data_IF_009970405413
#
_entry.id   IF_009970405413
#
_cell.length_a   1.000
_cell.length_b   1.000
_cell.length_c   1.000
_cell.angle_alpha   90.00
_cell.angle_beta   90.00
_cell.angle_gamma   90.00
#
_symmetry.space_group_name_H-M   'P 1'
#
loop_
_entity.id
_entity.type
_entity.pdbx_description
1 polymer ?
#
# COMPACT_ATOMS: atom_id res chain seq x y z
N UNK A 1 43.65 12.81 -5.80
CA UNK A 1 42.42 12.88 -6.99
C UNK A 1 41.71 12.64 -6.17
N UNK A 2 40.57 13.49 -6.15
CA UNK A 2 39.17 13.65 -5.35
C UNK A 2 38.44 12.86 -7.02
N UNK A 3 37.59 12.11 -6.58
CA UNK A 3 36.89 11.72 -8.09
C UNK A 3 35.32 12.64 -8.04
N UNK A 4 35.51 13.18 -9.23
CA UNK A 4 34.56 14.06 -9.84
C UNK A 4 33.10 13.02 -9.92
N UNK A 5 32.31 13.21 -8.89
CA UNK A 5 30.88 12.54 -9.02
C UNK A 5 30.34 13.37 -10.04
N UNK A 6 29.81 12.77 -10.40
CA UNK A 6 28.73 13.57 -12.01
C UNK A 6 27.72 14.48 -11.18
N UNK A 7 26.97 15.25 -11.38
CA UNK A 7 25.68 16.21 -10.67
C UNK A 7 24.45 14.95 -10.70
N UNK A 8 24.68 13.57 -11.85
CA UNK A 8 23.55 13.20 -11.52
C UNK A 8 23.42 11.83 -10.83
N UNK A 9 24.94 11.66 -10.03
CA UNK A 9 25.15 10.74 -8.77
C UNK A 9 24.01 11.54 -7.43
N UNK A 10 24.19 12.64 -7.98
CA UNK A 10 23.57 12.84 -6.58
C UNK A 10 21.80 13.07 -6.25
N UNK A 11 21.08 13.09 -7.49
CA UNK A 11 19.72 12.96 -8.10
C UNK A 11 19.31 11.34 -8.18
N UNK A 12 19.94 10.27 -7.74
CA UNK A 12 19.66 9.10 -7.33
C UNK A 12 19.74 9.01 -5.80
N UNK A 13 19.04 9.45 -5.04
CA UNK A 13 19.25 9.39 -4.03
C UNK A 13 17.92 8.98 -3.12
N UNK A 14 17.58 8.12 -1.94
CA UNK A 14 16.49 8.01 -1.31
C UNK A 14 16.19 9.55 -0.65
N UNK A 15 14.85 9.74 -0.79
CA UNK A 15 14.58 11.13 0.07
C UNK A 15 13.69 10.74 0.95
N UNK A 16 13.27 11.12 2.48
CA UNK A 16 11.95 11.41 3.42
C UNK A 16 11.58 12.49 3.24
N UNK A 17 10.54 12.04 2.99
CA UNK A 17 9.35 13.22 3.11
C UNK A 17 8.24 13.01 4.23
N UNK A 18 7.83 14.65 4.42
CA UNK A 18 6.24 14.65 5.51
C UNK A 18 5.36 12.84 4.91
N UNK A 19 4.64 12.46 5.65
CA UNK A 19 3.82 11.13 5.39
C UNK A 19 3.12 11.46 4.48
N UNK A 20 2.30 12.75 4.63
CA UNK A 20 1.15 13.39 3.92
C UNK A 20 1.49 13.43 2.25
N UNK A 21 2.74 13.14 1.84
CA UNK A 21 3.19 13.85 0.51
C UNK A 21 3.44 11.80 -0.21
N UNK A 22 3.21 10.58 0.68
CA UNK A 22 3.04 9.30 0.37
C UNK A 22 1.69 9.43 -0.59
N UNK A 23 1.86 8.83 -1.87
CA UNK A 23 0.81 8.44 -2.39
C UNK A 23 -0.20 7.53 -1.86
N UNK A 24 0.20 6.44 -0.93
CA UNK A 24 -0.56 5.58 -0.65
C UNK A 24 -0.93 6.00 0.79
N UNK A 25 -0.72 7.07 1.54
CA UNK A 25 -1.30 7.84 2.45
C UNK A 25 -2.41 7.83 3.41
N UNK A 26 -3.48 7.96 2.64
CA UNK A 26 -5.06 7.78 2.63
C UNK A 26 -5.35 6.19 2.15
N UNK A 27 -4.96 5.15 2.11
CA UNK A 27 -4.53 4.21 1.94
C UNK A 27 -4.03 3.24 3.39
N UNK A 28 -3.10 3.83 3.66
CA UNK A 28 -2.67 3.56 5.26
C UNK A 28 -3.70 3.63 6.00
N UNK A 29 -4.25 5.24 5.91
CA UNK A 29 -4.45 5.71 7.22
C UNK A 29 -5.95 4.98 7.28
N UNK A 30 -6.62 4.55 6.21
CA UNK A 30 -7.81 3.69 6.37
C UNK A 30 -7.61 2.73 6.77
N UNK A 31 -7.00 2.22 6.96
CA UNK A 31 -6.49 0.15 7.22
C UNK A 31 -5.78 0.09 8.44
N UNK A 32 -4.91 0.88 9.01
CA UNK A 32 -4.37 0.81 10.36
C UNK A 32 -5.07 0.63 11.07
N UNK A 33 -5.00 -0.40 12.25
CA UNK A 33 -5.46 0.06 13.65
C UNK A 33 -4.97 1.42 14.65
N UNK A 34 -4.27 1.98 14.65
CA UNK A 34 -3.12 2.79 15.18
C UNK A 34 -3.29 4.16 14.12
N UNK A 35 -3.88 4.47 13.58
CA UNK A 35 -3.41 5.80 13.18
C UNK A 35 -3.04 6.96 13.10
N UNK A 36 -2.59 6.75 14.34
CA UNK A 36 -1.43 7.84 15.41
C UNK A 36 0.11 7.22 15.14
N UNK A 37 0.45 6.40 14.07
CA UNK A 37 1.19 5.98 13.64
C UNK A 37 1.90 6.90 12.20
N UNK A 38 0.80 7.32 12.15
CA UNK A 38 1.23 8.18 11.02
C UNK A 38 2.05 9.72 11.25
N UNK A 39 2.25 9.86 12.44
CA UNK A 39 2.44 11.30 12.71
C UNK A 39 4.21 10.80 12.98
N UNK A 40 4.73 9.47 12.83
CA UNK A 40 6.08 9.29 13.00
C UNK A 40 6.86 8.26 11.01
N UNK A 41 5.45 8.31 10.72
CA UNK A 41 5.78 7.88 9.21
C UNK A 41 6.70 8.77 8.31
N UNK A 42 7.11 8.20 7.68
CA UNK A 42 7.77 8.82 6.34
C UNK A 42 7.17 8.32 4.98
N UNK A 43 7.15 9.57 4.19
CA UNK A 43 6.76 8.85 2.47
C UNK A 43 8.26 9.20 1.87
N UNK A 44 8.94 7.55 1.77
CA UNK A 44 10.01 7.20 0.69
C UNK A 44 9.68 7.37 -0.40
N UNK A 45 10.51 8.66 -1.12
CA UNK A 45 10.75 9.18 -2.90
C UNK A 45 12.05 8.49 -3.26
N UNK A 46 11.62 7.26 -3.70
CA UNK A 46 13.11 7.14 -4.75
C UNK A 46 13.06 7.69 -6.48
N UNK A 47 12.17 8.06 -6.37
CA UNK A 47 11.60 8.72 -7.72
C UNK A 47 10.42 9.23 -7.76
N UNK A 48 9.29 9.57 -8.96
CA UNK A 48 8.11 10.45 -8.89
C UNK A 48 6.97 9.98 -8.12
N UNK A 49 7.22 8.98 -7.24
CA UNK A 49 6.14 8.52 -6.84
C UNK A 49 6.35 7.82 -4.94
N UNK A 50 6.36 8.77 -4.12
CA UNK A 50 6.56 8.54 -2.78
C UNK A 50 6.09 7.59 -2.46
N UNK A 51 6.13 6.48 -1.33
CA UNK A 51 5.43 5.53 -1.07
C UNK A 51 5.65 5.49 0.62
N UNK A 52 4.89 5.58 1.63
CA UNK A 52 4.80 5.49 3.10
C UNK A 52 5.57 4.06 3.64
N UNK A 53 6.33 4.79 4.23
CA UNK A 53 6.83 4.00 5.57
C UNK A 53 6.28 4.68 6.81
N UNK A 54 5.73 2.99 6.97
CA UNK A 54 4.65 3.01 8.24
C UNK A 54 5.74 2.78 9.68
N UNK A 55 5.94 3.38 10.86
CA UNK A 55 6.31 2.56 11.98
C UNK A 55 6.35 1.84 12.51
N UNK A 56 6.77 0.62 13.77
CA UNK A 56 6.04 -0.01 14.41
C UNK A 56 5.82 0.85 15.69
N UNK A 57 4.93 -0.23 16.24
CA UNK A 57 4.87 0.84 17.45
C UNK A 57 3.68 -0.01 18.08
N UNK A 58 2.59 0.04 19.37
CA UNK A 58 1.99 -0.73 20.32
C UNK A 58 1.18 -2.31 19.50
N UNK A 59 0.39 -1.50 17.82
CA UNK A 59 -0.46 -2.50 17.66
C UNK A 59 0.17 -2.98 16.35
N UNK A 60 1.70 -3.06 15.44
CA UNK A 60 2.24 -2.71 14.70
C UNK A 60 3.18 -3.57 14.94
N UNK A 61 3.92 -4.36 14.19
CA UNK A 61 5.09 -4.92 15.19
C UNK A 61 6.04 -5.27 13.80
N UNK A 62 6.01 -5.08 12.45
CA UNK A 62 6.77 -4.93 11.75
C UNK A 62 6.26 -4.36 10.29
N UNK A 63 7.61 -3.95 9.73
CA UNK A 63 7.13 -3.39 8.22
C UNK A 63 8.03 -4.09 7.37
N UNK A 64 7.80 -3.66 5.95
CA UNK A 64 8.89 -3.88 5.13
C UNK A 64 8.45 -3.02 3.94
N UNK A 65 9.60 -2.68 3.24
CA UNK A 65 9.25 -1.78 1.95
C UNK A 65 10.92 -2.88 0.88
N UNK A 66 9.60 -2.60 -0.29
CA UNK A 66 10.97 -3.22 -1.43
C UNK A 66 11.34 -1.93 -2.17
N UNK A 67 12.46 -1.55 -2.52
CA UNK A 67 12.76 -0.71 -3.21
C UNK A 67 13.43 -0.88 -4.50
N UNK A 68 13.44 -1.99 -4.82
CA UNK A 68 13.47 -2.75 -6.10
C UNK A 68 15.09 -2.75 -6.49
N UNK A 69 15.89 -2.49 -6.05
CA UNK A 69 17.48 -2.31 -5.90
C UNK A 69 18.28 -2.45 -4.84
N UNK A 70 19.17 -3.22 -4.85
CA UNK A 70 19.75 -3.05 -3.02
C UNK A 70 20.41 -2.26 -2.51
N UNK A 71 21.03 -0.94 -3.66
CA UNK A 71 21.58 0.48 -3.41
C UNK A 71 20.64 1.00 -2.54
N UNK A 72 19.56 1.12 -3.17
CA UNK A 72 18.40 1.72 -2.57
C UNK A 72 17.56 1.19 -1.43
N UNK A 73 17.81 0.09 -1.03
CA UNK A 73 17.75 -0.66 0.10
C UNK A 73 18.20 -0.35 1.30
N UNK A 74 19.46 -0.29 1.13
CA UNK A 74 21.13 0.36 1.81
C UNK A 74 20.85 1.51 1.91
N UNK A 75 20.62 2.28 1.40
CA UNK A 75 20.26 4.18 1.43
C UNK A 75 18.96 4.30 2.60
N UNK A 76 17.81 3.60 2.52
CA UNK A 76 16.53 3.50 2.83
C UNK A 76 16.97 3.06 4.11
N UNK A 77 17.50 2.03 4.52
CA UNK A 77 17.97 1.20 5.61
C UNK A 77 18.66 2.31 6.76
N UNK A 78 19.52 2.94 6.09
CA UNK A 78 20.56 4.01 6.77
C UNK A 78 19.84 4.89 7.08
N UNK A 79 18.86 5.94 6.20
CA UNK A 79 17.37 6.96 6.59
C UNK A 79 16.73 6.47 7.72
N UNK A 80 16.00 5.29 7.90
CA UNK A 80 15.25 5.28 8.82
C UNK A 80 15.79 5.01 9.97
N UNK A 81 17.17 4.18 10.28
CA UNK A 81 18.02 3.91 11.46
C UNK A 81 18.02 4.94 12.68
N UNK A 82 17.20 4.88 13.71
CA UNK A 82 17.54 5.87 14.73
C UNK A 82 15.83 7.01 14.86
N UNK A 83 14.97 6.43 13.70
CA UNK A 83 13.85 7.17 14.29
C UNK A 83 13.06 6.63 14.86
N UNK A 84 11.80 7.33 15.59
CA UNK A 84 11.05 7.00 15.80
C UNK A 84 10.31 5.55 15.46
N UNK A 85 10.28 4.76 15.77
CA UNK A 85 8.98 3.65 15.81
C UNK A 85 9.90 2.41 14.35
N UNK A 86 11.46 2.81 14.00
CA UNK A 86 11.88 2.08 12.89
C UNK A 86 13.28 1.22 13.75
N UNK A 87 12.14 0.49 14.57
CA UNK A 87 13.64 -0.46 15.40
C UNK A 87 13.85 -1.92 14.54
N UNK A 88 15.38 -2.27 14.79
CA UNK A 88 15.80 -3.50 14.08
C UNK A 88 15.95 -3.06 12.42
N UNK A 89 16.27 -2.07 12.00
CA UNK A 89 16.57 -1.95 10.82
C UNK A 89 17.20 -2.58 9.77
N UNK A 90 16.87 -3.45 9.12
CA UNK A 90 17.50 -4.38 8.07
C UNK A 90 17.72 -4.02 6.62
N UNK A 91 18.56 -4.33 5.83
CA UNK A 91 18.41 -4.37 4.14
C UNK A 91 18.86 -6.02 4.18
N UNK A 92 17.91 -6.74 3.26
CA UNK A 92 18.42 -7.67 2.66
C UNK A 92 18.58 -7.80 1.02
N UNK A 93 19.31 -7.69 0.36
CA UNK A 93 18.93 -7.71 -1.78
C UNK A 93 17.96 -6.27 -1.66
N UNK A 94 16.85 -6.23 -1.91
CA UNK A 94 16.36 -4.75 -2.66
C UNK A 94 15.41 -4.66 -1.15
N UNK A 95 14.76 -5.37 -0.18
CA UNK A 95 13.78 -5.21 0.75
C UNK A 95 14.38 -4.34 2.14
N UNK A 96 14.08 -3.42 2.28
CA UNK A 96 14.47 -2.96 4.14
C UNK A 96 13.05 -3.86 4.78
N UNK A 97 13.44 -3.95 6.16
CA UNK A 97 12.78 -4.35 7.18
C UNK A 97 13.01 -3.97 8.45
N UNK A 98 11.89 -3.44 9.09
CA UNK A 98 11.82 -3.04 10.38
C UNK A 98 11.18 -3.57 11.36
N UNK A 99 11.03 -3.44 12.95
CA UNK A 99 10.93 -4.51 13.66
C UNK A 99 11.01 -5.87 13.87
N UNK A 100 9.72 -6.54 14.40
CA UNK A 100 10.06 -8.19 14.85
C UNK A 100 9.94 -8.69 13.50
N UNK A 101 10.99 -9.56 13.01
CA UNK A 101 10.48 -10.43 12.01
C UNK A 101 8.95 -11.08 12.16
N UNK A 102 8.41 -11.25 10.72
CA UNK A 102 7.22 -11.60 10.97
C UNK A 102 7.32 -13.32 10.71
N UNK A 103 6.61 -14.19 11.39
CA UNK A 103 6.08 -15.13 11.72
C UNK A 103 6.48 -15.98 10.25
N UNK A 104 6.59 -16.86 9.76
CA UNK A 104 6.07 -17.70 8.40
C UNK A 104 4.63 -18.15 8.37
N UNK A 105 4.34 -18.74 9.52
CA UNK A 105 2.69 -19.68 9.56
C UNK A 105 1.57 -18.88 10.21
N UNK A 106 2.01 -17.55 9.70
CA UNK A 106 0.74 -16.77 10.10
C UNK A 106 -0.45 -17.28 9.59
N UNK A 107 -1.92 -17.57 10.23
CA UNK A 107 -3.35 -17.04 9.42
C UNK A 107 -2.96 -16.13 8.90
N UNK A 108 -3.89 -15.71 7.73
CA UNK A 108 -3.91 -14.16 6.81
C UNK A 108 -4.25 -13.15 7.95
N UNK A 109 -5.82 -13.02 8.72
CA UNK A 109 -5.85 -12.31 9.80
C UNK A 109 -5.00 -12.35 11.07
N UNK A 110 -4.07 -13.14 11.66
CA UNK A 110 -2.73 -13.22 12.63
C UNK A 110 -1.99 -12.30 11.79
N UNK A 111 -1.60 -12.53 10.43
CA UNK A 111 -0.49 -11.53 9.59
C UNK A 111 -0.79 -9.88 9.51
N UNK A 112 -2.24 -10.33 9.45
CA UNK A 112 -2.50 -8.63 9.23
C UNK A 112 -2.74 -7.58 10.59
N UNK A 113 -3.37 -9.09 11.54
CA UNK A 113 -2.99 -7.68 13.02
C UNK A 113 -1.69 -7.62 13.35
N UNK A 114 -0.18 -8.63 12.74
CA UNK A 114 1.08 -8.16 13.23
C UNK A 114 1.40 -7.22 12.73
N UNK A 115 0.72 -6.97 11.18
CA UNK A 115 1.23 -5.36 10.53
C UNK A 115 0.21 -4.40 10.90
N UNK A 116 -0.52 -3.97 12.01
CA UNK A 116 -1.87 -3.06 12.56
C UNK A 116 -2.39 -2.82 11.42
N UNK A 117 -2.78 -3.65 10.78
CA UNK A 117 -4.11 -3.84 9.91
C UNK A 117 -5.17 -3.91 10.58
N UNK A 118 -6.19 -3.22 10.59
CA UNK A 118 -7.71 -3.33 10.68
C UNK A 118 -8.10 -4.56 10.22
N UNK A 119 -8.79 -5.30 10.86
CA UNK A 119 -9.41 -6.77 10.36
C UNK A 119 -10.06 -6.19 8.85
N UNK A 120 -9.74 -6.82 8.23
CA UNK A 120 -10.83 -6.60 6.23
C UNK A 120 -12.51 -7.12 7.32
N UNK A 121 -13.43 -6.33 6.37
CA UNK A 121 -14.66 -6.82 6.05
C UNK A 121 -14.89 -7.86 5.95
N UNK A 122 -15.71 -9.03 6.06
CA UNK A 122 -15.84 -10.47 5.84
C UNK A 122 -16.51 -10.24 4.35
N UNK A 123 -17.35 -9.21 3.66
CA UNK A 123 -17.68 -9.10 2.91
C UNK A 123 -17.50 -7.34 2.16
N UNK A 124 -16.82 -7.11 1.90
CA UNK A 124 -16.47 -5.97 1.19
C UNK A 124 -15.03 -5.57 -0.36
N UNK A 125 -15.18 -4.59 -0.67
CA UNK A 125 -14.16 -4.96 -1.99
C UNK A 125 -12.54 -4.62 -1.86
N UNK A 126 -12.31 -6.02 -1.58
CA UNK A 126 -11.04 -6.31 -1.27
C UNK A 126 -10.39 -5.12 -2.10
N UNK A 127 -9.47 -4.01 -1.75
CA UNK A 127 -8.63 -2.93 -1.60
C UNK A 127 -7.61 -3.23 -1.81
N UNK A 128 -6.55 -3.62 -2.67
CA UNK A 128 -5.07 -4.19 -3.24
C UNK A 128 -4.23 -3.30 -2.41
N UNK A 129 -3.34 -3.47 -2.05
CA UNK A 129 -1.88 -2.32 -1.68
C UNK A 129 -1.96 -2.17 -2.57
N UNK A 130 -1.22 -0.61 -3.30
CA UNK A 130 -0.53 -0.14 -4.35
C UNK A 130 0.85 -0.57 -4.15
N UNK A 131 0.95 -0.96 -5.61
CA UNK A 131 2.60 -1.76 -5.27
C UNK A 131 3.46 -1.34 -4.62
N UNK A 132 4.85 -2.33 -4.09
CA UNK A 132 5.63 -2.19 -3.36
C UNK A 132 5.30 -2.66 -2.14
N UNK A 133 4.53 -2.76 -1.66
CA UNK A 133 3.98 -3.41 0.00
C UNK A 133 3.27 -4.74 -0.46
N UNK A 134 3.37 -5.46 -1.09
CA UNK A 134 2.88 -6.82 -1.49
C UNK A 134 4.29 -7.22 -1.77
N UNK A 135 4.57 -8.01 -0.39
CA UNK A 135 5.92 -9.15 -0.52
C UNK A 135 5.43 -10.37 -1.88
N UNK A 136 6.46 -10.59 -2.71
CA UNK A 136 5.80 -11.55 -3.99
C UNK A 136 5.19 -12.28 -3.35
N UNK A 137 3.55 -12.35 -4.38
CA UNK A 137 2.70 -13.56 -4.07
C UNK A 137 3.30 -14.90 -5.10
N UNK A 138 4.50 -15.37 -3.59
CA UNK A 138 4.41 -17.11 -4.35
C UNK A 138 3.49 -17.89 -3.93
N UNK A 139 2.16 -17.15 -3.71
CA UNK A 139 0.85 -18.14 -3.77
C UNK A 139 -0.24 -17.67 -5.03
N UNK A 140 0.41 -17.69 -6.68
CA UNK A 140 -0.06 -17.86 -7.60
C UNK A 140 -1.59 -19.11 -7.25
N UNK A 141 -2.31 -18.54 -6.80
CA UNK A 141 -4.04 -19.05 -6.26
C UNK A 141 -4.55 -18.23 -7.66
N UNK A 142 -4.66 -18.93 -8.66
CA UNK A 142 -5.59 -18.93 -9.62
C UNK A 142 -7.02 -18.25 -9.53
N UNK A 143 -7.41 -17.08 -10.14
CA UNK A 143 -8.67 -16.17 -9.92
C UNK A 143 -9.52 -17.12 -10.08
N UNK A 144 -10.70 -17.49 -9.60
CA UNK A 144 -11.75 -17.77 -9.81
C UNK A 144 -12.24 -17.02 -11.09
N UNK A 145 -12.32 -17.44 -12.73
CA UNK A 145 -12.96 -16.52 -13.42
C UNK A 145 -13.77 -15.54 -12.64
N UNK A 146 -13.85 -14.26 -13.27
CA UNK A 146 -14.69 -13.20 -13.58
C UNK A 146 -16.29 -13.96 -13.90
N UNK A 147 -17.28 -13.65 -13.12
CA UNK A 147 -18.23 -14.15 -13.41
C UNK A 147 -18.51 -13.83 -15.03
N UNK A 148 -18.85 -15.00 -15.55
CA UNK A 148 -19.15 -14.54 -16.95
C UNK A 148 -20.63 -14.25 -17.10
N UNK A 149 -20.88 -13.26 -17.49
CA UNK A 149 -21.98 -12.35 -17.81
C UNK A 149 -22.77 -11.78 -17.13
N UNK A 150 -22.91 -10.18 -15.72
CA UNK A 150 -23.56 -9.34 -15.45
C UNK A 150 -25.10 -9.80 -16.04
N UNK A 151 -25.66 -10.25 -15.31
CA UNK A 151 -27.12 -10.55 -16.50
C UNK A 151 -27.63 -8.88 -17.46
N UNK A 152 -28.03 -9.65 -18.96
CA UNK A 152 -28.28 -8.31 -19.59
C UNK A 152 -29.23 -7.72 -19.14
N UNK A 153 -29.45 -6.20 -18.88
CA UNK A 153 -30.54 -5.25 -18.66
C UNK A 153 -30.78 -5.47 -19.73
N UNK A 154 -32.48 -6.57 -19.54
CA UNK A 154 -33.33 -6.31 -21.02
C UNK A 154 -34.00 -4.84 -20.94
N UNK A 155 -33.65 -4.56 -21.97
CA UNK A 155 -34.09 -3.27 -22.67
C UNK A 155 -35.83 -3.39 -22.16
N UNK A 156 -36.25 -2.15 -21.53
CA UNK A 156 -37.50 -1.88 -21.00
C UNK A 156 -38.51 -1.71 -22.07
N UNK A 157 -39.85 -2.63 -22.45
CA UNK A 157 -40.30 -2.00 -23.40
C UNK A 157 -41.14 -0.45 -23.29
N UNK A 158 -41.46 0.06 -24.99
CA UNK A 158 -41.68 1.61 -24.81
C UNK A 158 -43.06 1.55 -24.27
N UNK A 159 -42.88 2.41 -23.22
CA UNK A 159 -44.51 2.63 -22.49
C UNK A 159 -45.32 3.53 -23.40
N UNK A 160 -46.34 2.61 -23.86
CA UNK A 160 -46.97 2.77 -24.88
C UNK A 160 -47.79 5.12 -24.52
N UNK A 161 -47.85 5.32 -25.64
CA UNK A 161 -48.10 6.78 -25.59
C UNK A 161 -49.72 6.87 -25.07
N UNK A 162 -50.52 6.95 -24.18
CA UNK A 162 -52.01 7.22 -24.09
C UNK A 162 -52.18 8.49 -24.50
N UNK A 163 -52.74 8.96 -25.45
CA UNK A 163 -52.96 9.72 -26.18
C UNK A 163 -54.35 10.53 -24.98
N UNK A 164 -54.14 11.45 -24.35
CA UNK A 164 -54.91 12.25 -23.66
C UNK A 164 -55.81 12.60 -24.63
N UNK A 165 -57.57 12.28 -24.91
CA UNK A 165 -58.48 13.29 -25.30
C UNK A 165 -58.92 14.25 -24.62
N UNK A 166 -58.59 15.85 -25.22
CA UNK A 166 -58.88 16.76 -24.66
C UNK A 166 -60.80 16.77 -25.18
N UNK A 167 -61.55 17.07 -24.42
CA UNK A 167 -62.25 17.69 -24.31
C UNK A 167 -62.84 19.40 -25.44
N UNK A 168 -64.11 19.21 -25.72
CA UNK A 168 -64.86 20.71 -26.00
C UNK A 168 -66.04 20.45 -26.43
N UNK A 169 -66.95 20.83 -26.19
CA UNK A 169 -68.38 21.52 -26.37
C UNK A 169 -69.36 20.06 -27.16
#
# INVERSE_FOLDING_TARGET
MTPFHSPAEQLLGVQLLAATAAHDYEYWKSRLANPLLLLDAVAVALYRLPLLAVPVGTDRRSGLMDMGHPVFAEALADALRGRPGFDQVTASGQVVRWGEPMPEDLAPDARRRFQGLREEPRYGPYVRPPAGHGGRDEGARSWPPLPESLPERQPTPPRAVVTAGAAYA
#
